data_IF_011546980397
#
_entry.id   IF_011546980397
#
_cell.length_a   1.000
_cell.length_b   1.000
_cell.length_c   1.000
_cell.angle_alpha   90.00
_cell.angle_beta   90.00
_cell.angle_gamma   90.00
#
_symmetry.space_group_name_H-M   'P 1'
#
loop_
_entity.id
_entity.type
_entity.pdbx_description
1 polymer ?
#
# COMPACT_ATOMS: atom_id res chain seq x y z
N UNK A 1 19.89 53.69 -9.38
CA UNK A 1 20.17 52.65 -7.55
C UNK A 1 19.07 52.90 -7.24
N UNK A 2 18.01 52.03 -6.56
CA UNK A 2 17.46 52.32 -5.56
C UNK A 2 17.87 53.00 -4.32
N UNK A 3 17.26 53.85 -3.93
CA UNK A 3 17.16 55.18 -3.21
C UNK A 3 16.57 54.20 -1.67
N UNK A 4 17.69 54.74 -0.71
CA UNK A 4 17.68 54.26 0.78
C UNK A 4 16.30 54.17 1.23
N UNK A 5 15.21 54.46 1.08
CA UNK A 5 13.56 54.68 1.44
C UNK A 5 13.33 53.31 0.44
N UNK A 6 13.36 53.17 -0.50
CA UNK A 6 13.10 51.74 -1.47
C UNK A 6 13.84 50.33 -0.59
N UNK A 7 14.99 50.52 -0.15
CA UNK A 7 15.58 49.24 0.71
C UNK A 7 15.36 49.07 1.57
N UNK A 8 14.97 50.23 2.70
CA UNK A 8 14.09 49.80 4.16
C UNK A 8 13.13 49.49 3.82
N UNK A 9 11.96 49.93 2.90
CA UNK A 9 10.37 49.39 2.93
C UNK A 9 11.02 47.59 2.36
N UNK A 10 11.54 47.48 1.64
CA UNK A 10 11.83 46.19 1.20
C UNK A 10 12.62 45.16 2.18
N UNK A 11 13.42 45.53 2.92
CA UNK A 11 13.75 44.80 4.00
C UNK A 11 12.67 44.89 5.60
N UNK A 12 12.21 46.10 5.44
CA UNK A 12 10.96 45.73 6.39
C UNK A 12 10.01 44.74 6.49
N UNK A 13 9.73 44.84 4.85
CA UNK A 13 8.43 44.02 4.40
C UNK A 13 8.99 42.58 4.74
N UNK A 14 9.90 42.07 4.21
CA UNK A 14 10.89 40.36 4.21
C UNK A 14 10.87 40.38 5.38
N UNK A 15 11.30 41.04 7.09
CA UNK A 15 10.97 40.95 8.31
C UNK A 15 9.39 40.61 8.86
N UNK A 16 8.76 41.46 8.31
CA UNK A 16 7.23 41.23 8.63
C UNK A 16 6.87 39.73 8.27
N UNK A 17 7.14 39.29 6.89
CA UNK A 17 6.52 38.11 6.46
C UNK A 17 7.36 36.80 6.84
N UNK A 18 8.27 37.27 7.47
CA UNK A 18 9.25 35.88 7.86
C UNK A 18 9.06 35.02 9.07
N UNK A 19 7.53 35.60 9.66
CA UNK A 19 7.22 34.72 10.86
C UNK A 19 5.92 33.69 10.20
N UNK A 20 5.03 34.35 9.25
CA UNK A 20 4.40 33.70 8.44
C UNK A 20 4.67 32.78 6.95
N UNK A 21 5.93 32.97 6.75
CA UNK A 21 6.81 32.17 5.85
C UNK A 21 7.26 30.98 6.81
N UNK A 22 7.83 31.09 8.02
CA UNK A 22 7.93 29.92 8.89
C UNK A 22 7.08 29.28 9.28
N UNK A 23 5.78 30.12 9.53
CA UNK A 23 4.58 29.25 9.69
C UNK A 23 4.27 28.31 9.11
N UNK A 24 3.90 28.82 7.70
CA UNK A 24 3.91 28.03 6.31
C UNK A 24 4.41 27.08 6.06
N UNK A 25 5.97 27.51 6.49
CA UNK A 25 6.80 26.30 5.93
C UNK A 25 6.53 24.42 7.23
N UNK A 26 6.62 25.27 8.14
CA UNK A 26 6.48 24.41 9.22
C UNK A 26 4.80 23.59 9.33
N UNK A 27 3.97 24.16 8.84
CA UNK A 27 2.75 23.68 8.15
C UNK A 27 2.89 22.47 7.39
N UNK A 28 3.86 22.83 6.55
CA UNK A 28 3.45 22.69 5.02
C UNK A 28 5.03 21.11 5.64
N UNK A 29 5.49 21.47 6.12
CA UNK A 29 6.94 20.60 6.99
C UNK A 29 5.73 19.14 7.81
N UNK A 30 4.87 19.61 8.79
CA UNK A 30 4.21 19.22 9.33
C UNK A 30 3.67 18.31 8.37
N UNK A 31 2.38 18.76 7.63
CA UNK A 31 1.64 17.86 6.31
C UNK A 31 2.40 16.87 6.11
N UNK A 32 3.69 16.93 5.65
CA UNK A 32 4.81 16.24 5.28
C UNK A 32 5.00 15.00 6.14
N UNK A 33 5.78 15.51 7.59
CA UNK A 33 5.77 14.32 8.37
C UNK A 33 4.50 13.50 8.40
N UNK A 34 3.33 13.69 8.12
CA UNK A 34 2.19 12.94 9.02
C UNK A 34 1.70 11.94 7.71
N UNK A 35 2.00 12.12 6.82
CA UNK A 35 1.73 10.99 5.30
C UNK A 35 2.62 10.07 6.00
N UNK A 36 1.85 9.04 5.20
CA UNK A 36 2.56 7.00 5.21
C UNK A 36 3.51 7.85 3.77
N UNK A 37 4.62 6.27 3.48
CA UNK A 37 5.40 6.78 2.61
C UNK A 37 5.27 5.65 2.07
N UNK A 38 4.45 4.95 1.87
CA UNK A 38 4.43 3.20 1.74
C UNK A 38 2.98 3.10 1.67
N UNK A 39 2.21 2.18 0.94
CA UNK A 39 1.00 1.63 0.84
C UNK A 39 0.87 -0.07 0.55
N UNK A 40 -0.06 -0.44 1.33
CA UNK A 40 0.31 -1.94 1.31
C UNK A 40 -1.39 -2.51 0.97
N UNK A 41 -1.62 -3.07 -0.17
CA UNK A 41 -2.92 -3.76 -0.41
C UNK A 41 -3.34 -5.15 -0.22
N UNK A 42 -3.74 -5.63 1.19
CA UNK A 42 -3.92 -7.05 1.14
C UNK A 42 -5.37 -7.44 0.50
N UNK A 43 -5.60 -7.91 -0.83
CA UNK A 43 -6.62 -8.59 -1.36
C UNK A 43 -7.28 -9.93 -1.05
N UNK A 44 -8.77 -10.16 -0.72
CA UNK A 44 -8.93 -11.49 -0.47
C UNK A 44 -10.25 -11.28 -1.13
N UNK A 45 -10.93 -12.85 -1.02
CA UNK A 45 -12.48 -12.86 -1.65
C UNK A 45 -13.34 -12.67 -0.49
N UNK A 46 -14.73 -12.17 -0.99
CA UNK A 46 -15.92 -11.19 -0.29
C UNK A 46 -16.07 -12.64 1.24
N UNK A 47 -16.80 -12.04 1.93
CA UNK A 47 -17.18 -12.57 3.47
C UNK A 47 -18.59 -12.52 3.71
N UNK A 48 -19.22 -13.00 4.64
CA UNK A 48 -20.26 -13.00 4.90
C UNK A 48 -20.69 -11.99 6.43
N UNK A 49 -21.06 -11.04 5.95
CA UNK A 49 -21.51 -9.88 6.62
C UNK A 49 -21.54 -10.20 8.26
N UNK A 50 -23.14 -10.96 8.37
CA UNK A 50 -23.41 -11.06 10.21
C UNK A 50 -22.07 -11.60 10.83
N UNK A 51 -21.39 -12.35 9.94
CA UNK A 51 -20.48 -13.19 11.14
C UNK A 51 -19.24 -12.55 11.31
N UNK A 52 -18.81 -11.30 10.12
CA UNK A 52 -17.74 -10.28 10.40
C UNK A 52 -17.74 -9.28 11.21
N UNK A 53 -19.11 -8.56 11.29
CA UNK A 53 -19.24 -7.82 11.96
C UNK A 53 -19.26 -7.93 13.77
N UNK A 54 -18.43 -6.70 14.00
CA UNK A 54 -18.07 -7.07 15.41
C UNK A 54 -19.44 -7.12 16.86
N UNK A 55 -19.26 -7.74 17.43
CA UNK A 55 -20.81 -8.38 18.07
C UNK A 55 -20.85 -7.81 19.05
N UNK A 56 -19.80 -6.20 19.66
CA UNK A 56 -19.93 -5.20 20.87
C UNK A 56 -18.82 -4.56 20.17
N UNK A 57 -20.02 -2.86 20.37
CA UNK A 57 -19.51 -2.06 19.95
C UNK A 57 -20.36 -0.48 21.04
N UNK A 58 -19.34 0.16 21.31
CA UNK A 58 -19.66 1.30 22.08
C UNK A 58 -19.05 2.86 21.28
N UNK A 59 -20.18 3.41 20.53
CA UNK A 59 -19.73 4.49 19.78
C UNK A 59 -18.83 4.14 18.83
N UNK A 60 -17.25 4.15 18.44
CA UNK A 60 -16.81 3.29 17.42
C UNK A 60 -15.79 2.44 17.63
N UNK A 61 -15.86 2.45 19.22
CA UNK A 61 -14.76 1.54 19.89
C UNK A 61 -15.67 -0.16 19.93
N UNK A 62 -14.78 -1.06 19.46
CA UNK A 62 -14.90 -2.56 19.41
C UNK A 62 -14.69 -3.11 21.02
N UNK A 63 -15.68 -3.64 21.28
CA UNK A 63 -15.93 -4.35 23.03
C UNK A 63 -15.69 -5.46 22.99
N UNK A 64 -16.15 -6.08 21.85
CA UNK A 64 -16.10 -7.74 21.30
C UNK A 64 -16.30 -7.83 20.20
N UNK A 65 -15.26 -8.66 19.65
CA UNK A 65 -14.39 -8.82 18.11
C UNK A 65 -15.41 -10.20 17.86
N UNK A 66 -15.90 -10.60 16.16
CA UNK A 66 -16.58 -11.39 16.10
C UNK A 66 -15.49 -12.68 15.85
N UNK A 67 -16.17 -14.03 15.66
CA UNK A 67 -15.08 -14.65 15.46
C UNK A 67 -14.42 -14.89 14.19
N UNK A 68 -14.71 -14.04 13.36
CA UNK A 68 -13.84 -13.78 11.65
C UNK A 68 -12.93 -12.59 12.19
N UNK A 69 -12.88 -11.70 12.68
CA UNK A 69 -11.95 -10.85 13.06
C UNK A 69 -11.30 -10.51 14.24
N UNK A 70 -11.86 -11.68 15.49
CA UNK A 70 -11.38 -11.78 16.40
C UNK A 70 -9.09 -11.81 16.47
N UNK A 71 -8.98 -12.20 15.40
CA UNK A 71 -7.19 -11.95 15.82
C UNK A 71 -6.39 -11.18 15.16
N UNK A 72 -7.62 -9.95 14.77
CA UNK A 72 -7.25 -8.64 14.74
C UNK A 72 -6.92 -8.15 16.30
N UNK A 73 -7.86 -8.58 17.32
CA UNK A 73 -7.57 -7.67 18.64
C UNK A 73 -6.44 -7.88 19.08
N UNK A 74 -5.49 -8.95 18.35
CA UNK A 74 -3.91 -8.79 18.85
C UNK A 74 -3.23 -7.37 18.33
N UNK A 75 -3.35 -6.45 17.60
CA UNK A 75 -3.41 -5.41 17.05
C UNK A 75 -4.50 -4.25 17.17
N UNK A 76 -5.47 -4.65 17.92
CA UNK A 76 -5.90 -3.42 18.30
C UNK A 76 -6.09 -2.13 17.99
N UNK A 77 -5.18 -1.43 18.94
CA UNK A 77 -4.82 0.31 18.77
C UNK A 77 -4.23 0.24 17.44
N UNK A 78 -4.12 -0.58 16.35
CA UNK A 78 -3.64 -0.30 15.31
C UNK A 78 -4.76 -0.07 13.83
N UNK A 79 -5.82 -1.29 14.45
CA UNK A 79 -6.67 -1.23 13.67
C UNK A 79 -7.81 -0.43 12.82
N UNK A 80 -8.51 -0.52 12.29
CA UNK A 80 -9.94 0.35 12.15
C UNK A 80 -10.42 -0.52 10.69
N UNK A 81 -11.74 -1.03 11.43
CA UNK A 81 -13.01 -1.52 10.46
C UNK A 81 -13.90 -0.98 9.86
N UNK A 82 -13.75 -0.92 8.83
CA UNK A 82 -14.99 0.02 7.96
C UNK A 82 -15.97 -1.13 7.18
N UNK A 83 -17.58 -1.06 7.29
CA UNK A 83 -18.20 -1.40 6.80
C UNK A 83 -19.47 -0.46 6.05
N UNK A 84 -20.13 -1.39 5.34
CA UNK A 84 -21.75 -1.13 5.07
C UNK A 84 -21.70 0.13 3.77
N UNK A 85 -20.45 0.00 3.31
CA UNK A 85 -20.02 0.82 1.74
C UNK A 85 -20.41 0.35 0.67
N UNK A 86 -21.05 0.97 0.31
CA UNK A 86 -21.76 0.33 -1.58
C UNK A 86 -21.10 0.76 -2.61
N UNK A 87 -20.62 -0.50 -3.19
CA UNK A 87 -19.58 -0.28 -4.86
C UNK A 87 -20.88 0.82 -5.82
N UNK A 88 -19.99 1.00 -6.79
CA UNK A 88 -20.58 1.32 -8.18
C UNK A 88 -21.30 1.00 -8.33
N UNK A 89 -21.80 -0.34 -8.80
CA UNK A 89 -22.72 -1.87 -9.02
C UNK A 89 -22.68 -2.54 -7.91
N UNK A 90 -24.00 -1.88 -7.01
CA UNK A 90 -23.62 -2.72 -5.56
C UNK A 90 -24.20 -4.03 -5.74
N UNK A 91 -24.92 -4.18 -6.88
CA UNK A 91 -26.05 -5.45 -7.50
C UNK A 91 -24.65 -6.40 -8.16
N UNK A 92 -23.75 -6.34 -8.59
CA UNK A 92 -23.17 -6.79 -9.11
C UNK A 92 -21.85 -7.61 -8.40
N UNK A 93 -21.97 -9.01 -8.14
CA UNK A 93 -21.48 -9.82 -7.22
C UNK A 93 -20.06 -10.31 -7.82
N UNK A 94 -19.89 -10.29 -9.14
CA UNK A 94 -18.25 -10.60 -9.77
C UNK A 94 -17.34 -9.67 -10.13
N UNK A 95 -17.99 -8.36 -9.79
CA UNK A 95 -17.10 -7.35 -9.94
C UNK A 95 -16.14 -6.97 -9.25
N UNK A 96 -14.87 -7.88 -8.49
CA UNK A 96 -14.03 -7.54 -7.93
C UNK A 96 -12.79 -6.45 -8.02
N UNK A 97 -13.02 -5.79 -9.34
CA UNK A 97 -12.24 -4.93 -10.01
C UNK A 97 -12.94 -3.84 -9.31
N UNK A 98 -14.05 -3.24 -8.96
CA UNK A 98 -14.66 -2.39 -8.50
C UNK A 98 -14.37 -1.86 -7.24
N UNK A 99 -13.86 -3.37 -6.37
CA UNK A 99 -13.45 -3.18 -5.28
C UNK A 99 -11.99 -2.02 -4.69
N UNK A 100 -11.53 -1.97 -5.71
CA UNK A 100 -9.95 -0.99 -5.70
C UNK A 100 -9.92 0.04 -7.31
N UNK A 101 -11.25 0.26 -7.83
CA UNK A 101 -11.45 1.36 -8.51
C UNK A 101 -12.31 2.51 -8.48
N UNK A 102 -13.02 1.83 -7.39
CA UNK A 102 -14.00 2.92 -7.26
C UNK A 102 -14.97 3.09 -7.94
N UNK A 103 -14.83 2.10 -8.71
CA UNK A 103 -16.56 2.35 -10.26
C UNK A 103 -17.38 1.11 -9.99
N UNK A 104 -18.36 1.33 -10.56
CA UNK A 104 -19.12 0.36 -10.60
C UNK A 104 -18.89 -0.15 -12.12
N UNK A 105 -18.86 -1.85 -12.02
CA UNK A 105 -18.41 -2.13 -13.23
C UNK A 105 -19.58 -3.13 -13.87
N UNK A 106 -20.16 -3.33 -15.39
CA UNK A 106 -21.09 -4.47 -15.28
C UNK A 106 -20.57 -5.83 -15.39
N UNK A 107 -21.62 -6.83 -15.67
CA UNK A 107 -20.96 -8.26 -15.17
C UNK A 107 -19.92 -8.75 -15.34
N UNK A 108 -19.43 -9.45 -14.61
CA UNK A 108 -17.98 -10.47 -15.01
C UNK A 108 -17.89 -10.74 -16.39
N UNK A 109 -16.41 -9.89 -16.84
CA UNK A 109 -16.16 -10.07 -18.26
C UNK A 109 -16.75 -9.41 -19.24
N UNK A 110 -17.49 -8.37 -18.93
CA UNK A 110 -17.91 -7.49 -19.91
C UNK A 110 -17.04 -6.21 -19.76
N UNK A 111 -16.24 -5.68 -18.98
CA UNK A 111 -16.10 -4.79 -18.61
C UNK A 111 -14.54 -4.06 -18.82
N UNK A 112 -14.08 -2.85 -19.58
CA UNK A 112 -12.81 -2.20 -19.01
C UNK A 112 -12.05 -1.68 -18.24
N UNK A 113 -11.75 -2.83 -17.29
CA UNK A 113 -11.22 -2.31 -15.64
C UNK A 113 -10.51 -1.02 -16.10
N UNK A 114 -11.10 -0.12 -15.18
CA UNK A 114 -10.53 0.72 -14.89
C UNK A 114 -9.16 1.12 -13.92
N UNK A 115 -8.53 2.24 -13.98
CA UNK A 115 -7.45 2.20 -13.02
C UNK A 115 -7.34 1.90 -11.48
N UNK A 116 -6.77 0.44 -11.17
CA UNK A 116 -6.75 0.39 -10.05
C UNK A 116 -5.90 1.47 -8.53
N UNK A 117 -6.53 1.77 -7.33
CA UNK A 117 -5.81 3.01 -6.65
C UNK A 117 -4.20 2.39 -6.40
N UNK A 118 -4.00 0.96 -6.22
CA UNK A 118 -2.24 0.89 -6.22
C UNK A 118 -1.59 1.71 -7.35
N UNK A 119 -2.48 1.70 -8.64
CA UNK A 119 -1.62 1.50 -9.75
C UNK A 119 -1.81 3.44 -10.20
N UNK A 120 -3.07 3.72 -9.50
CA UNK A 120 -2.93 5.63 -9.59
C UNK A 120 -2.27 6.21 -8.60
N UNK A 121 -2.08 5.85 -7.61
CA UNK A 121 -0.77 6.41 -6.57
C UNK A 121 0.41 5.97 -7.14
N UNK A 122 0.83 4.65 -7.42
CA UNK A 122 2.13 4.50 -8.14
C UNK A 122 2.51 5.29 -8.92
N UNK A 123 1.70 5.70 -10.17
CA UNK A 123 1.47 6.77 -11.11
C UNK A 123 1.62 8.39 -11.21
N UNK A 124 1.19 8.48 -9.63
CA UNK A 124 1.41 10.10 -8.92
C UNK A 124 2.46 9.93 -8.42
N UNK A 125 2.93 8.95 -7.40
CA UNK A 125 4.49 8.88 -6.79
C UNK A 125 5.37 9.56 -8.07
N UNK A 126 5.77 8.61 -9.31
CA UNK A 126 5.98 8.70 -10.57
C UNK A 126 6.10 10.41 -10.60
N UNK A 127 5.14 10.80 -11.05
CA UNK A 127 4.90 12.09 -11.27
C UNK A 127 5.72 13.08 -10.23
N UNK A 128 5.17 13.04 -9.11
CA UNK A 128 6.11 13.92 -7.94
C UNK A 128 7.10 13.23 -7.70
N UNK A 129 8.33 12.56 -8.71
CA UNK A 129 9.62 12.61 -8.63
C UNK A 129 9.86 11.25 -7.90
N UNK A 130 9.23 10.85 -7.11
CA UNK A 130 9.51 9.26 -6.68
C UNK A 130 9.99 8.53 -7.47
N UNK A 131 11.43 7.94 -7.30
CA UNK A 131 11.99 7.04 -8.28
C UNK A 131 12.54 5.31 -7.55
N UNK A 132 11.61 4.86 -7.56
CA UNK A 132 11.74 3.31 -6.90
C UNK A 132 11.69 2.68 -8.25
N UNK A 133 12.92 1.15 -8.23
CA UNK A 133 12.88 0.45 -9.42
C UNK A 133 11.39 0.10 -9.64
N UNK A 134 10.62 -0.54 -8.83
CA UNK A 134 9.20 -1.01 -9.09
C UNK A 134 8.73 -0.11 -8.91
N UNK A 135 7.80 0.48 -9.94
CA UNK A 135 6.31 1.59 -9.28
C UNK A 135 5.24 0.89 -8.60
N UNK A 136 4.80 -0.09 -9.08
CA UNK A 136 4.12 -1.03 -8.18
C UNK A 136 4.01 -2.45 -8.02
N UNK A 137 4.43 -3.42 -6.86
CA UNK A 137 4.19 -4.74 -7.17
C UNK A 137 3.19 -5.37 -6.79
N UNK A 138 2.86 -6.40 -7.56
CA UNK A 138 1.67 -7.04 -7.61
C UNK A 138 2.31 -8.74 -7.04
N UNK A 139 1.45 -9.06 -6.02
CA UNK A 139 1.89 -10.53 -5.84
C UNK A 139 1.11 -11.35 -5.17
N UNK A 140 0.58 -12.50 -5.82
CA UNK A 140 -0.80 -13.47 -4.84
C UNK A 140 -0.53 -14.56 -5.78
N UNK A 141 -0.62 -15.51 -4.87
CA UNK A 141 -0.69 -17.08 -5.34
C UNK A 141 -2.28 -17.40 -5.27
N UNK A 142 -2.55 -18.24 -6.25
CA UNK A 142 -3.78 -18.82 -6.91
C UNK A 142 -4.48 -17.57 -7.39
N UNK A 143 -4.17 -17.06 -8.28
CA UNK A 143 -4.88 -15.81 -8.38
C UNK A 143 -4.48 -15.37 -10.27
N UNK A 144 -4.65 -16.53 -11.23
CA UNK A 144 -4.00 -16.96 -12.31
C UNK A 144 -5.34 -17.41 -13.21
N UNK A 145 -6.51 -18.10 -13.01
CA UNK A 145 -7.73 -18.76 -13.37
C UNK A 145 -7.50 -18.35 -14.95
N UNK A 146 -7.72 -16.72 -15.45
CA UNK A 146 -8.32 -16.11 -16.46
C UNK A 146 -6.45 -16.39 -17.45
N UNK A 147 -5.90 -16.85 -17.53
CA UNK A 147 -4.68 -16.28 -18.17
C UNK A 147 -3.88 -15.80 -17.47
N UNK A 148 -3.34 -15.28 -16.40
CA UNK A 148 -3.11 -14.88 -15.20
C UNK A 148 -3.06 -13.80 -14.90
N UNK A 149 -4.18 -12.67 -15.43
CA UNK A 149 -4.98 -11.84 -14.86
C UNK A 149 -5.29 -11.68 -13.71
N UNK A 150 -4.96 -10.63 -13.17
CA UNK A 150 -6.04 -10.20 -11.02
C UNK A 150 -7.15 -9.95 -12.07
N UNK A 151 -8.48 -9.82 -10.85
CA UNK A 151 -9.48 -9.03 -11.06
C UNK A 151 -9.57 -7.89 -10.25
N UNK A 152 -8.98 -7.49 -9.62
CA UNK A 152 -8.59 -6.30 -8.24
C UNK A 152 -7.70 -5.21 -8.97
N UNK A 153 -6.81 -5.55 -10.17
CA UNK A 153 -5.79 -4.49 -10.29
C UNK A 153 -5.77 -4.09 -11.68
N UNK A 154 -6.21 -2.80 -11.95
CA UNK A 154 -6.50 -2.37 -13.61
C UNK A 154 -5.06 -1.32 -13.80
N UNK A 155 -4.86 -1.62 -15.01
CA UNK A 155 -3.66 -0.38 -15.26
C UNK A 155 -4.46 0.49 -15.62
N UNK A 156 -3.07 1.94 -16.06
CA UNK A 156 -3.61 3.03 -16.54
C UNK A 156 -4.62 3.71 -17.72
N UNK A 157 -4.24 2.68 -18.36
CA UNK A 157 -5.00 2.67 -19.62
C UNK A 157 -6.55 1.62 -19.77
N UNK A 158 -7.04 0.46 -18.80
CA UNK A 158 -7.53 0.14 -18.28
C UNK A 158 -6.91 -1.58 -18.98
N UNK A 159 -7.94 -2.69 -18.63
CA UNK A 159 -7.16 -3.96 -18.69
C UNK A 159 -6.59 -4.38 -17.41
N UNK A 160 -6.78 -5.73 -16.92
CA UNK A 160 -6.28 -6.38 -15.86
C UNK A 160 -4.71 -6.37 -16.01
N UNK A 161 -4.31 -6.20 -14.92
CA UNK A 161 -2.91 -6.55 -14.57
C UNK A 161 -2.48 -7.79 -13.68
N UNK A 162 -1.23 -8.72 -14.63
CA UNK A 162 -1.07 -9.90 -13.68
C UNK A 162 -0.06 -9.58 -12.54
N UNK A 163 -0.76 -10.49 -11.30
CA UNK A 163 0.04 -10.86 -10.46
C UNK A 163 1.15 -11.87 -10.66
N UNK A 164 2.45 -12.04 -9.58
CA UNK A 164 3.46 -12.49 -9.72
C UNK A 164 2.91 -13.73 -8.39
N UNK A 165 2.58 -14.63 -8.94
CA UNK A 165 2.12 -16.17 -7.99
C UNK A 165 3.35 -16.65 -7.57
N UNK A 166 4.15 -16.89 -8.55
CA UNK A 166 5.74 -17.91 -8.01
C UNK A 166 6.66 -17.49 -6.96
N UNK A 167 6.54 -17.50 -6.54
CA UNK A 167 7.60 -16.95 -5.25
C UNK A 167 9.38 -16.67 -5.24
N UNK A 168 9.69 -17.59 -6.85
CA UNK A 168 10.89 -17.92 -7.02
C UNK A 168 11.03 -16.52 -8.03
N UNK A 169 10.10 -16.02 -8.67
CA UNK A 169 9.69 -15.11 -10.07
C UNK A 169 10.01 -13.60 -9.02
N UNK A 170 8.84 -13.88 -8.17
CA UNK A 170 8.69 -12.57 -7.41
C UNK A 170 9.73 -12.00 -6.97
N UNK A 171 10.78 -13.44 -6.14
CA UNK A 171 11.67 -12.93 -5.65
C UNK A 171 12.60 -12.39 -6.64
N UNK A 172 13.16 -13.10 -7.57
CA UNK A 172 14.30 -12.57 -9.32
C UNK A 172 13.94 -10.95 -9.49
N UNK A 173 12.48 -11.08 -9.35
CA UNK A 173 11.58 -9.14 -9.71
C UNK A 173 12.19 -8.75 -9.22
N UNK A 174 12.48 -8.66 -7.90
CA UNK A 174 12.57 -7.88 -6.53
C UNK A 174 13.94 -7.48 -6.47
N UNK A 175 14.71 -9.10 -6.41
CA UNK A 175 16.47 -8.84 -5.71
C UNK A 175 17.02 -9.01 -6.84
N UNK A 176 16.75 -9.89 -8.70
CA UNK A 176 17.68 -10.42 -9.20
C UNK A 176 18.65 -9.99 -9.80
N UNK A 177 18.42 -8.48 -10.32
CA UNK A 177 18.92 -7.89 -11.28
C UNK A 177 19.69 -6.65 -10.31
N UNK A 178 18.82 -6.32 -8.55
CA UNK A 178 19.29 -5.15 -8.41
C UNK A 178 20.24 -5.11 -7.11
N UNK A 179 20.61 -6.38 -6.37
CA UNK A 179 21.05 -6.16 -5.23
C UNK A 179 22.30 -6.86 -5.84
N UNK A 180 23.95 -6.39 -5.65
CA UNK A 180 24.99 -7.05 -5.10
C UNK A 180 24.41 -8.03 -3.86
N UNK A 181 25.11 -9.45 -4.50
CA UNK A 181 25.31 -10.54 -3.76
C UNK A 181 26.11 -10.31 -2.19
N UNK A 182 25.46 -9.88 -0.96
CA UNK A 182 26.24 -9.99 0.02
C UNK A 182 26.22 -8.63 1.05
N UNK A 183 25.49 -7.28 0.27
CA UNK A 183 25.40 -6.15 0.45
C UNK A 183 24.17 -5.41 1.28
N UNK A 184 24.72 -4.79 2.37
CA UNK A 184 23.74 -4.45 3.00
C UNK A 184 23.40 -2.89 2.22
N UNK A 185 22.34 -1.75 3.13
CA UNK A 185 21.77 -0.01 1.90
C UNK A 185 23.42 0.31 1.89
N UNK A 186 24.29 0.01 2.09
CA UNK A 186 25.68 0.40 1.71
C UNK A 186 25.79 -0.09 0.54
N UNK A 187 25.34 -0.89 -0.80
CA UNK A 187 25.32 -1.26 -1.93
C UNK A 187 24.72 -0.78 -2.96
N UNK A 188 23.54 0.15 -2.55
CA UNK A 188 22.57 0.26 -2.95
C UNK A 188 22.83 1.99 -2.72
N UNK A 189 23.51 1.92 -1.68
CA UNK A 189 23.89 4.06 -1.91
C UNK A 189 25.58 3.56 -2.72
N UNK A 190 26.43 2.76 -2.83
CA UNK A 190 27.24 2.68 -3.76
C UNK A 190 27.18 3.04 -5.74
N UNK A 191 25.78 2.25 -5.38
CA UNK A 191 25.29 2.29 -6.88
C UNK A 191 24.26 3.65 -7.03
N UNK A 192 24.05 4.36 -6.26
CA UNK A 192 23.23 5.63 -6.16
C UNK A 192 24.44 6.37 -6.12
N UNK A 193 25.45 6.51 -5.60
CA UNK A 193 27.03 7.05 -5.70
C UNK A 193 27.33 6.70 -7.26
N UNK A 194 27.72 6.05 -7.57
CA UNK A 194 28.27 5.94 -9.24
C UNK A 194 27.41 6.42 -10.41
N UNK A 195 26.19 6.52 -9.88
CA UNK A 195 24.99 7.50 -10.78
C UNK A 195 25.42 8.87 -10.64
N UNK A 196 25.56 9.49 -9.54
CA UNK A 196 26.00 11.07 -9.30
C UNK A 196 27.64 11.09 -10.06
N UNK A 197 28.47 9.92 -9.57
CA UNK A 197 29.95 10.38 -9.94
C UNK A 197 29.19 9.94 -11.48
N UNK A 198 28.69 9.65 -12.35
CA UNK A 198 28.73 9.33 -13.61
C UNK A 198 28.08 10.72 -13.92
N UNK A 199 27.24 11.38 -13.33
CA UNK A 199 26.43 12.83 -13.56
C UNK A 199 27.27 14.07 -13.37
N UNK A 200 28.44 13.52 -12.06
CA UNK A 200 29.07 14.84 -11.96
C UNK A 200 30.32 14.74 -12.83
N UNK A 201 30.58 13.56 -13.39
CA UNK A 201 31.92 13.67 -14.30
C UNK A 201 30.93 13.93 -15.80
N UNK A 202 30.31 14.31 -16.09
CA UNK A 202 29.60 14.67 -17.03
C UNK A 202 29.41 16.31 -17.07
N UNK A 203 29.18 16.51 -15.74
CA UNK A 203 28.41 18.10 -15.26
C UNK A 203 30.37 18.60 -15.65
N UNK A 204 31.33 17.89 -14.81
CA UNK A 204 32.59 17.99 -14.52
C UNK A 204 33.14 18.61 -16.83
N UNK A 205 32.25 17.75 -17.30
CA UNK A 205 33.03 17.91 -18.83
C UNK A 205 32.68 19.07 -19.35
N UNK A 206 31.02 19.15 -19.29
CA UNK A 206 30.45 20.83 -19.61
C UNK A 206 30.90 21.97 -19.35
N UNK A 207 31.23 21.89 -17.77
CA UNK A 207 32.26 23.15 -17.15
C UNK A 207 32.77 23.41 -17.85
N UNK A 208 33.99 22.78 -19.09
CA UNK A 208 34.93 23.12 -19.65
C UNK A 208 34.56 24.06 -20.75
N UNK A 209 33.30 23.90 -21.18
CA UNK A 209 32.42 24.60 -22.31
C UNK A 209 31.85 26.03 -22.12
N UNK A 210 31.52 26.35 -20.73
CA UNK A 210 30.74 27.50 -19.88
C UNK A 210 31.73 28.52 -19.72
N UNK A 211 30.92 29.88 -19.86
CA UNK A 211 31.53 31.20 -19.25
C UNK A 211 31.77 31.11 -17.83
N UNK A 212 32.16 32.05 -17.24
CA UNK A 212 32.63 32.20 -15.81
C UNK A 212 31.42 32.03 -14.58
N UNK A 213 30.16 33.00 -15.34
CA UNK A 213 29.26 33.13 -14.49
C UNK A 213 28.38 31.94 -14.47
N UNK A 214 28.27 30.88 -15.99
CA UNK A 214 27.53 29.75 -15.97
C UNK A 214 28.38 28.45 -15.33
N UNK A 215 29.80 28.88 -15.12
CA UNK A 215 30.28 27.93 -14.17
C UNK A 215 30.33 27.70 -12.51
N UNK A 216 30.09 29.45 -11.65
CA UNK A 216 30.06 29.46 -11.11
C UNK A 216 28.70 29.02 -10.41
N UNK A 217 27.37 29.18 -11.35
CA UNK A 217 26.05 28.62 -11.06
C UNK A 217 26.10 26.97 -10.70
N UNK A 218 27.05 26.23 -12.04
CA UNK A 218 27.21 24.97 -11.63
C UNK A 218 27.81 24.57 -10.42
N UNK A 219 29.19 25.08 -10.39
CA UNK A 219 29.69 25.01 -9.24
C UNK A 219 29.11 24.46 -7.38
N UNK A 220 27.98 25.66 -7.64
CA UNK A 220 26.93 25.80 -6.63
C UNK A 220 25.83 24.45 -6.53
N UNK A 221 25.61 24.54 -7.71
CA UNK A 221 24.93 23.75 -8.12
C UNK A 221 25.44 21.47 -7.61
N UNK A 222 26.36 21.99 -8.07
CA UNK A 222 27.63 20.26 -7.73
C UNK A 222 27.65 20.34 -6.33
N UNK A 223 28.37 21.24 -5.61
CA UNK A 223 28.41 21.64 -4.13
C UNK A 223 26.92 21.44 -3.22
N UNK A 224 25.58 21.72 -3.77
CA UNK A 224 24.70 21.05 -3.15
C UNK A 224 24.43 19.72 -3.26
N UNK A 225 24.88 19.08 -4.54
CA UNK A 225 24.22 17.87 -4.78
C UNK A 225 25.61 16.75 -3.49
N UNK A 226 26.89 17.57 -3.88
CA UNK A 226 27.68 17.16 -2.65
C UNK A 226 27.54 16.89 -1.74
N UNK A 227 26.75 17.99 -0.96
CA UNK A 227 26.74 18.06 0.25
C UNK A 227 25.15 17.56 0.70
N UNK A 228 24.37 17.10 -0.45
CA UNK A 228 23.17 15.99 -0.07
C UNK A 228 23.51 14.62 -0.03
N UNK A 229 24.90 14.51 -0.90
CA UNK A 229 25.29 13.01 -0.62
C UNK A 229 25.77 12.83 0.77
N UNK A 230 26.97 13.90 0.82
CA UNK A 230 27.20 13.53 2.39
C UNK A 230 26.36 13.59 3.50
N UNK A 231 25.28 14.28 3.19
CA UNK A 231 24.24 13.89 4.35
C UNK A 231 23.32 12.93 4.53
N UNK A 232 23.25 11.98 3.21
CA UNK A 232 22.51 10.86 3.07
C UNK A 232 23.56 9.53 3.41
N UNK A 233 24.78 10.07 3.27
CA UNK A 233 26.04 9.22 3.52
C UNK A 233 26.41 9.02 5.52
N UNK A 234 26.13 10.13 6.09
CA UNK A 234 26.27 10.25 7.61
C UNK A 234 24.55 10.06 8.02
N UNK A 235 23.66 9.95 7.63
CA UNK A 235 22.37 10.23 8.27
C UNK A 235 21.89 8.37 8.16
N UNK A 236 22.63 7.62 7.43
CA UNK A 236 21.98 6.13 7.54
C UNK A 236 22.40 5.20 9.24
N UNK A 237 21.20 5.24 9.02
CA UNK A 237 21.13 3.66 10.25
C UNK A 237 22.46 2.67 10.35
N UNK A 238 22.72 2.33 11.15
CA UNK A 238 23.66 1.44 11.43
C UNK A 238 22.61 0.22 11.57
N UNK A 239 21.73 -0.20 11.26
CA UNK A 239 21.04 -1.26 12.32
C UNK A 239 19.94 -1.79 11.30
N UNK A 240 20.31 -2.57 10.57
CA UNK A 240 19.07 -3.83 9.93
C UNK A 240 18.14 -3.52 9.19
N UNK A 241 18.03 -2.53 8.12
CA UNK A 241 17.03 -2.10 7.39
C UNK A 241 17.07 -3.10 6.19
N UNK A 242 17.88 -2.89 5.06
CA UNK A 242 17.94 -3.95 3.42
C UNK A 242 18.25 -4.88 3.74
N UNK A 243 17.63 -5.91 3.84
CA UNK A 243 18.62 -7.32 3.69
C UNK A 243 17.82 -8.51 2.32
N UNK A 244 18.74 -8.67 1.54
CA UNK A 244 18.05 -9.49 0.45
C UNK A 244 17.67 -10.41 1.28
N UNK A 245 16.29 -11.18 1.27
CA UNK A 245 16.22 -12.44 1.85
C UNK A 245 16.78 -13.33 0.96
N UNK A 246 16.35 -14.80 2.09
CA UNK A 246 16.98 -16.38 1.20
C UNK A 246 15.99 -16.24 0.10
N UNK A 247 16.84 -16.92 -0.57
CA UNK A 247 15.92 -17.20 -1.98
C UNK A 247 15.20 -18.35 -1.87
N UNK A 248 14.07 -18.06 -2.26
CA UNK A 248 12.70 -19.21 -2.32
C UNK A 248 13.01 -20.74 -2.86
N UNK A 249 12.78 -21.84 -2.43
CA UNK A 249 13.07 -23.00 -3.48
C UNK A 249 13.02 -23.11 -5.03
N UNK A 250 12.89 -23.65 -5.69
CA UNK A 250 12.56 -24.01 -7.02
C UNK A 250 10.82 -23.82 -6.69
N UNK A 251 9.98 -23.33 -8.10
CA UNK A 251 8.57 -23.17 -8.14
C UNK A 251 8.04 -24.58 -8.14
N UNK A 252 8.40 -25.18 -8.37
CA UNK A 252 7.91 -27.38 -8.27
C UNK A 252 8.11 -27.34 -6.70
N UNK A 253 8.07 -26.31 -5.47
CA UNK A 253 8.56 -26.48 -4.31
C UNK A 253 7.02 -26.31 -3.94
N UNK A 254 6.47 -25.35 -4.56
CA UNK A 254 5.03 -24.84 -3.46
C UNK A 254 3.41 -24.58 -4.40
N UNK A 255 3.81 -25.54 -5.55
CA UNK A 255 2.88 -25.94 -6.59
C UNK A 255 1.67 -24.88 -6.85
N UNK A 256 2.03 -23.49 -6.27
CA UNK A 256 1.23 -22.00 -6.24
C UNK A 256 0.05 -21.82 -7.25
N UNK A 257 0.18 -22.60 -8.59
CA UNK A 257 -0.82 -22.87 -9.46
C UNK A 257 -1.68 -24.06 -9.55
N UNK A 258 -1.45 -25.04 -8.18
CA UNK A 258 -2.34 -25.84 -8.02
C UNK A 258 -2.99 -26.11 -6.67
N UNK A 259 -3.32 -24.77 -6.24
CA UNK A 259 -3.60 -25.00 -5.08
C UNK A 259 -3.04 -25.21 -3.44
N UNK A 260 -2.71 -26.48 -3.44
CA UNK A 260 -1.84 -27.23 -2.79
C UNK A 260 -0.82 -26.08 -1.60
N UNK A 261 -0.25 -25.73 -2.43
CA UNK A 261 0.75 -24.48 -1.23
C UNK A 261 0.40 -23.03 -1.88
N UNK A 262 -0.62 -22.63 -2.13
CA UNK A 262 -1.04 -21.13 -2.32
C UNK A 262 -0.72 -20.23 -0.97
N UNK A 263 -1.17 -20.68 -0.14
CA UNK A 263 -1.01 -20.10 1.34
C UNK A 263 0.65 -19.76 1.63
N UNK A 264 1.14 -20.94 1.22
CA UNK A 264 2.45 -21.01 1.91
C UNK A 264 3.66 -19.75 1.01
N UNK A 265 2.81 -20.20 0.17
CA UNK A 265 3.70 -19.47 -1.06
C UNK A 265 3.34 -17.55 -0.78
N UNK A 266 2.21 -17.36 -0.33
CA UNK A 266 2.37 -15.92 -0.07
C UNK A 266 2.71 -15.67 1.41
N UNK A 267 2.98 -16.37 2.16
CA UNK A 267 3.83 -16.15 2.95
C UNK A 267 5.82 -15.80 2.86
N UNK A 268 6.00 -16.19 1.82
CA UNK A 268 6.87 -15.87 1.03
C UNK A 268 6.89 -14.41 0.50
N UNK A 269 5.49 -14.29 -0.34
CA UNK A 269 5.49 -12.80 -0.83
C UNK A 269 5.23 -11.92 0.28
N UNK A 270 5.01 -12.25 1.64
CA UNK A 270 4.77 -11.20 2.61
C UNK A 270 6.40 -10.70 3.23
N UNK A 271 7.23 -11.86 2.96
CA UNK A 271 8.47 -11.23 3.86
C UNK A 271 9.30 -10.57 2.40
N UNK A 272 9.15 -11.13 1.16
CA UNK A 272 9.41 -10.34 -0.20
C UNK A 272 9.05 -8.58 -0.35
N UNK A 273 7.56 -8.29 0.33
CA UNK A 273 7.07 -6.84 -0.15
C UNK A 273 7.76 -6.52 0.95
N UNK A 274 7.85 -6.80 2.21
CA UNK A 274 8.43 -6.30 3.38
C UNK A 274 9.91 -5.97 3.48
N UNK A 275 10.82 -6.91 2.76
CA UNK A 275 12.12 -6.25 1.83
C UNK A 275 12.24 -5.48 1.00
N UNK A 276 11.27 -5.32 0.13
CA UNK A 276 11.41 -4.79 -0.58
C UNK A 276 11.26 -3.38 -0.42
N UNK A 277 9.89 -3.07 0.68
CA UNK A 277 9.74 -1.66 1.40
C UNK A 277 11.34 -1.36 1.92
N UNK A 278 11.56 -2.01 2.91
CA UNK A 278 12.74 -1.79 3.86
C UNK A 278 13.90 -1.30 2.77
N UNK A 279 14.02 -2.03 1.38
CA UNK A 279 15.56 -1.90 0.07
C UNK A 279 14.42 -0.34 -0.28
N UNK A 280 13.52 0.14 -0.29
CA UNK A 280 13.11 1.33 -0.85
C UNK A 280 13.02 1.06 -2.85
N UNK A 281 12.67 -0.31 -2.78
CA UNK A 281 12.62 -1.13 -4.15
C UNK A 281 11.00 -0.70 -4.86
N UNK A 282 9.96 -0.62 -3.55
CA UNK A 282 8.71 -0.26 -4.24
C UNK A 282 8.18 0.25 -3.13
N UNK A 283 7.46 1.16 -3.42
CA UNK A 283 6.28 2.01 -2.46
C UNK A 283 5.00 1.67 -2.31
N UNK A 284 4.76 0.97 -3.10
CA UNK A 284 3.10 0.51 -3.66
C UNK A 284 3.25 -1.07 -4.18
N UNK A 285 2.32 -1.78 -3.18
CA UNK A 285 2.70 -3.55 -2.81
C UNK A 285 1.31 -3.75 -2.84
N UNK A 286 1.01 -4.81 -3.16
CA UNK A 286 -0.59 -5.80 -3.32
C UNK A 286 0.09 -7.33 -2.87
N UNK A 287 -0.45 -7.55 -2.21
CA UNK A 287 -0.41 -8.98 -2.00
C UNK A 287 -2.25 -9.73 -1.87
N UNK A 288 -2.06 -10.28 -2.74
CA UNK A 288 -3.09 -11.29 -3.36
C UNK A 288 -4.13 -12.85 -2.63
N UNK A 289 -4.72 -13.11 -2.22
CA UNK A 289 -5.10 -14.48 -1.88
C UNK A 289 -6.10 -14.97 -2.33
N UNK A 290 -6.26 -15.33 -3.57
CA UNK A 290 -7.16 -16.08 -4.37
C UNK A 290 -7.68 -14.84 -5.51
N UNK A 291 -8.75 -15.56 -6.42
CA UNK A 291 -9.36 -14.56 -7.44
C UNK A 291 -10.59 -14.81 -6.79
N UNK A 292 -12.10 -14.22 -7.03
CA UNK A 292 -13.17 -14.61 -7.46
C UNK A 292 -13.88 -16.31 -7.79
N UNK A 293 -12.65 -16.65 -7.98
CA UNK A 293 -13.26 -18.40 -8.18
C UNK A 293 -12.79 -19.63 -7.79
N UNK A 294 -12.02 -19.51 -7.72
CA UNK A 294 -11.44 -20.95 -6.49
C UNK A 294 -9.96 -20.57 -5.76
N UNK A 295 -9.91 -20.16 -4.55
CA UNK A 295 -9.32 -20.38 -3.63
C UNK A 295 -9.16 -21.65 -3.01
N UNK A 296 -8.61 -22.67 -3.68
CA UNK A 296 -8.58 -24.04 -2.93
C UNK A 296 -7.96 -23.60 -1.62
N UNK A 297 -8.16 -24.15 -0.19
CA UNK A 297 -7.87 -24.03 0.88
C UNK A 297 -7.09 -25.30 1.21
N UNK A 298 -5.49 -25.21 1.44
CA UNK A 298 -4.55 -25.78 1.90
C UNK A 298 -3.91 -25.26 3.00
N UNK A 299 -4.69 -25.09 3.96
CA UNK A 299 -4.74 -24.53 5.28
C UNK A 299 -3.37 -25.03 5.79
N UNK A 300 -2.65 -24.75 6.18
CA UNK A 300 -1.21 -25.37 7.38
C UNK A 300 -2.23 -26.28 8.44
N UNK A 301 -1.06 -27.07 9.08
CA UNK A 301 -1.89 -28.10 10.01
C UNK A 301 -1.40 -27.23 10.82
N UNK A 302 -3.05 -27.54 11.95
CA UNK A 302 -3.41 -27.21 12.82
C UNK A 302 -4.61 -26.12 13.14
N UNK A 303 -4.83 -25.69 11.57
CA UNK A 303 -5.78 -24.96 11.71
C UNK A 303 -6.95 -25.28 11.54
N UNK A 304 -7.54 -26.76 11.32
CA UNK A 304 -8.77 -27.52 11.35
C UNK A 304 -9.56 -27.04 10.14
N UNK A 305 -8.96 -26.37 9.17
CA UNK A 305 -9.97 -26.14 7.91
C UNK A 305 -9.49 -27.03 7.05
N UNK A 306 -10.59 -28.05 6.41
CA UNK A 306 -10.62 -29.00 5.20
C UNK A 306 -9.79 -28.65 3.90
N UNK A 307 -9.84 -29.27 3.08
CA UNK A 307 -9.15 -29.22 2.09
C UNK A 307 -10.48 -29.02 1.01
N UNK A 308 -10.59 -27.81 0.32
CA UNK A 308 -12.12 -27.46 -0.35
C UNK A 308 -11.40 -26.11 -0.69
N UNK A 309 -12.45 -25.47 -1.45
CA UNK A 309 -12.58 -24.21 -2.47
C UNK A 309 -13.42 -23.85 -0.96
N UNK A 310 -12.54 -22.17 -1.46
CA UNK A 310 -13.50 -20.84 -0.82
C UNK A 310 -14.96 -20.66 -0.94
N UNK A 311 -14.83 -20.45 -2.60
CA UNK A 311 -16.34 -19.93 -2.96
C UNK A 311 -17.60 -20.81 -2.97
N UNK A 312 -17.60 -22.35 -3.50
CA UNK A 312 -18.36 -23.27 -3.48
C UNK A 312 -18.19 -24.05 -2.34
N UNK A 313 -17.53 -24.36 -1.64
CA UNK A 313 -17.21 -24.74 -0.58
C UNK A 313 -17.28 -24.94 1.32
N UNK A 314 -16.83 -23.39 0.89
CA UNK A 314 -16.91 -22.37 2.26
C UNK A 314 -18.07 -21.33 2.52
N UNK A 315 -18.29 -20.71 1.14
CA UNK A 315 -19.40 -19.52 0.86
C UNK A 315 -20.78 -20.33 0.70
N UNK A 316 -20.56 -21.10 -0.50
CA UNK A 316 -21.96 -21.20 -0.79
C UNK A 316 -22.96 -22.66 -0.16
N UNK A 317 -21.83 -23.17 0.34
CA UNK A 317 -22.01 -24.88 0.68
C UNK A 317 -22.07 -24.67 2.09
N UNK A 318 -21.15 -23.56 2.22
CA UNK A 318 -21.12 -23.28 4.32
C UNK A 318 -22.77 -23.05 4.68
N UNK A 319 -23.44 -22.81 4.35
CA UNK A 319 -24.64 -21.98 4.87
C UNK A 319 -25.31 -23.33 6.07
N UNK A 320 -25.44 -24.52 5.55
CA UNK A 320 -25.57 -25.95 6.31
C UNK A 320 -24.91 -25.75 7.70
N UNK A 321 -23.57 -25.22 7.56
CA UNK A 321 -22.55 -26.18 8.56
C UNK A 321 -22.39 -24.32 9.34
N UNK A 322 -23.41 -23.61 8.94
CA UNK A 322 -22.42 -21.92 9.93
C UNK A 322 -21.75 -21.44 9.73
N UNK A 323 -21.30 -21.74 8.39
CA UNK A 323 -20.19 -21.25 8.00
C UNK A 323 -18.22 -21.51 8.30
N UNK A 324 -18.93 -22.19 9.19
CA UNK A 324 -17.62 -22.80 9.90
C UNK A 324 -16.63 -22.66 9.57
N UNK A 325 -16.31 -23.05 8.45
CA UNK A 325 -15.16 -23.33 7.67
C UNK A 325 -15.24 -21.86 7.35
N UNK A 326 -15.69 -21.19 6.80
CA UNK A 326 -15.27 -19.57 6.59
C UNK A 326 -14.91 -18.94 7.54
N UNK A 327 -15.52 -18.73 8.62
CA UNK A 327 -15.22 -18.15 9.87
C UNK A 327 -13.63 -18.49 10.21
N UNK A 328 -13.08 -19.99 10.41
CA UNK A 328 -11.52 -20.13 10.56
C UNK A 328 -11.02 -20.09 9.20
N UNK A 329 -11.42 -19.85 8.02
CA UNK A 329 -10.51 -19.46 6.71
C UNK A 329 -10.31 -17.85 7.41
N UNK A 330 -11.53 -16.93 7.42
CA UNK A 330 -11.50 -15.44 7.77
C UNK A 330 -10.59 -15.36 8.62
N UNK A 331 -11.11 -16.19 9.88
CA UNK A 331 -9.80 -15.67 11.29
C UNK A 331 -8.47 -16.25 10.79
N UNK A 332 -8.16 -16.92 9.80
CA UNK A 332 -6.58 -17.32 9.28
C UNK A 332 -6.16 -16.00 8.29
N UNK A 333 -7.06 -15.82 8.08
CA UNK A 333 -6.84 -14.54 6.73
C UNK A 333 -6.71 -13.18 7.41
N UNK A 334 -7.03 -12.94 8.60
CA UNK A 334 -6.71 -12.34 9.70
C UNK A 334 -5.19 -12.60 10.54
N UNK A 335 -5.16 -13.73 10.69
CA UNK A 335 -4.09 -14.01 11.18
C UNK A 335 -2.66 -13.39 10.52
N UNK A 336 -2.57 -13.62 8.91
CA UNK A 336 -1.79 -13.55 8.33
C UNK A 336 -1.34 -12.06 8.02
N UNK A 337 -2.54 -11.23 7.98
CA UNK A 337 -2.94 -9.41 8.34
C UNK A 337 -2.37 -9.38 9.46
N UNK A 338 -2.11 -9.37 10.51
CA UNK A 338 -1.84 -9.63 11.71
C UNK A 338 0.22 -9.67 11.84
N UNK A 339 0.57 -11.00 10.97
CA UNK A 339 1.57 -10.70 10.39
C UNK A 339 2.38 -10.29 9.96
N UNK A 340 1.54 -9.37 9.18
CA UNK A 340 2.31 -8.56 7.93
C UNK A 340 2.62 -7.31 8.86
N UNK A 341 1.24 -7.23 9.76
CA UNK A 341 1.84 -6.21 10.55
C UNK A 341 2.92 -5.95 11.72
N UNK A 342 3.33 -7.35 11.74
CA UNK A 342 4.34 -7.20 13.31
C UNK A 342 5.48 -7.05 12.14
N UNK A 343 5.54 -7.76 11.22
CA UNK A 343 6.96 -8.18 10.17
C UNK A 343 7.35 -6.93 9.63
N UNK A 344 6.52 -5.62 9.52
CA UNK A 344 6.43 -4.15 9.44
C UNK A 344 7.19 -3.29 10.50
N UNK A 345 6.62 -4.14 11.72
CA UNK A 345 7.18 -3.56 13.17
C UNK A 345 8.47 -4.29 13.64
N UNK A 346 8.16 -4.82 12.89
CA UNK A 346 10.32 -5.48 13.29
C UNK A 346 11.03 -4.84 12.08
N UNK A 347 11.00 -4.01 10.83
CA UNK A 347 11.61 -3.23 10.04
C UNK A 347 12.16 -1.96 10.18
N UNK A 348 13.16 -1.74 10.58
CA UNK A 348 13.20 -0.12 10.45
C UNK A 348 12.93 0.77 9.26
N UNK A 349 12.20 1.76 8.93
CA UNK A 349 12.41 2.25 8.01
C UNK A 349 13.47 3.24 7.57
N UNK A 350 13.71 2.43 5.98
CA UNK A 350 15.47 3.58 5.44
C UNK A 350 14.82 5.01 5.26
N UNK A 351 13.86 5.38 5.17
CA UNK A 351 13.06 7.26 4.68
C UNK A 351 12.48 7.80 6.01
N UNK A 352 12.91 6.87 7.60
CA UNK A 352 13.06 7.82 7.93
C UNK A 352 14.38 8.91 8.42
N UNK A 353 14.37 9.66 8.66
CA UNK A 353 16.02 10.26 8.77
C UNK A 353 16.22 10.69 10.59
N UNK A 354 15.31 10.25 11.17
CA UNK A 354 15.37 10.19 12.63
C UNK A 354 16.01 8.33 12.93
N UNK A 355 15.63 7.46 12.39
CA UNK A 355 15.98 6.05 12.23
C UNK A 355 14.94 5.92 13.52
N UNK A 356 13.88 6.21 14.01
CA UNK A 356 13.17 5.62 15.03
C UNK A 356 11.70 5.34 14.61
N UNK A 357 11.32 5.45 13.18
CA UNK A 357 10.18 4.36 12.67
C UNK A 357 10.36 3.20 12.16
N UNK A 358 9.43 2.43 12.63
CA UNK A 358 9.54 1.24 11.71
C UNK A 358 8.85 1.57 10.60
N UNK A 359 9.13 0.32 8.91
CA UNK A 359 8.25 0.42 8.72
C UNK A 359 6.30 0.61 8.71
N UNK A 360 6.22 -0.10 9.77
CA UNK A 360 4.66 -0.14 9.83
C UNK A 360 4.15 1.35 10.43
N UNK A 361 5.46 2.28 11.17
CA UNK A 361 4.69 3.38 11.28
C UNK A 361 4.65 4.18 10.09
N UNK A 362 4.96 4.14 9.14
CA UNK A 362 4.99 4.67 7.01
C UNK A 362 4.80 4.01 6.57
N UNK A 363 3.85 3.01 7.14
CA UNK A 363 2.83 2.42 5.88
C UNK A 363 1.46 2.13 6.45
N UNK A 364 0.72 2.90 5.28
CA UNK A 364 -0.87 2.69 5.67
C UNK A 364 -1.16 1.02 4.71
N UNK A 365 -1.48 0.46 5.67
CA UNK A 365 -1.92 -0.83 4.59
C UNK A 365 -3.45 -0.93 4.95
N UNK A 366 -4.18 -1.52 3.93
CA UNK A 366 -6.11 -1.48 3.31
C UNK A 366 -5.83 -3.19 2.95
N UNK A 367 -7.13 -3.53 3.68
CA UNK A 367 -7.54 -4.92 3.55
C UNK A 367 -9.00 -4.58 3.32
N UNK A 368 -8.67 -5.20 1.46
CA UNK A 368 -10.02 -4.87 0.41
C UNK A 368 -10.53 -6.45 -0.09
N UNK A 369 -11.84 -6.43 -0.28
CA UNK A 369 -12.44 -7.83 -0.65
C UNK A 369 -13.00 -7.54 -1.95
N UNK A 370 -13.01 -8.39 -2.78
CA UNK A 370 -13.87 -8.64 -4.09
C UNK A 370 -15.47 -7.45 -3.80
N UNK A 371 -16.12 -8.56 -2.76
CA UNK A 371 -17.45 -8.41 -2.66
C UNK A 371 -17.45 -7.93 -0.71
N UNK A 372 -18.85 -7.51 -0.61
CA UNK A 372 -19.43 -7.00 0.09
C UNK A 372 -20.15 -8.11 0.83
N UNK A 373 -21.06 -9.10 0.19
CA UNK A 373 -21.85 -10.10 1.07
C UNK A 373 -21.07 -11.41 -0.27
N UNK A 374 -20.70 -12.37 0.31
CA UNK A 374 -20.46 -13.45 -1.12
C UNK A 374 -21.21 -14.37 -1.29
N UNK A 375 -22.00 -14.22 0.00
CA UNK A 375 -23.58 -15.41 0.10
C UNK A 375 -24.08 -14.99 -0.87
N UNK A 376 -24.41 -13.64 -0.96
CA UNK A 376 -25.14 -13.21 -1.98
C UNK A 376 -25.28 -12.00 -3.27
N UNK A 377 -23.48 -12.75 -3.49
CA UNK A 377 -23.31 -12.24 -4.77
C UNK A 377 -23.30 -10.72 -4.68
N UNK A 378 -23.27 -9.83 -3.92
CA UNK A 378 -23.59 -8.40 -3.89
C UNK A 378 -22.25 -7.66 -3.40
N UNK A 379 -22.10 -6.27 -3.52
CA UNK A 379 -21.46 -5.06 -2.97
C UNK A 379 -22.02 -3.77 -2.30
N UNK A 380 -23.20 -4.03 -1.74
CA UNK A 380 -23.92 -3.11 -1.14
C UNK A 380 -23.63 -2.59 -0.09
N UNK A 381 -22.73 -3.63 1.01
CA UNK A 381 -21.83 -3.53 1.77
C UNK A 381 -20.48 -4.15 2.21
N UNK A 382 -19.51 -3.20 1.78
CA UNK A 382 -18.12 -3.66 1.05
C UNK A 382 -17.50 -3.49 2.12
N UNK A 383 -16.38 -4.27 3.05
CA UNK A 383 -15.53 -4.11 3.89
C UNK A 383 -14.20 -3.72 3.97
N UNK A 384 -13.83 -3.16 5.22
CA UNK A 384 -12.36 -2.42 4.73
C UNK A 384 -12.12 -3.04 6.00
N UNK A 385 -10.62 -3.12 6.17
CA UNK A 385 -9.39 -2.98 7.17
C UNK A 385 -8.80 -2.25 7.19
N UNK A 386 -8.58 -1.49 8.24
CA UNK A 386 -7.33 -0.55 7.12
C UNK A 386 -6.09 -0.88 9.18
N UNK A 387 -4.98 -0.51 8.51
CA UNK A 387 -3.72 -0.44 9.62
C UNK A 387 -2.73 0.45 9.27
N UNK A 388 -1.43 0.54 9.94
CA UNK A 388 -1.05 1.55 10.31
C UNK A 388 -0.90 3.06 9.85
N UNK A 389 0.22 3.67 9.06
CA UNK A 389 0.23 5.05 9.25
C UNK A 389 0.13 5.56 10.56
N UNK A 390 1.04 4.95 11.73
CA UNK A 390 0.87 5.22 12.85
C UNK A 390 0.89 6.51 13.98
N UNK A 391 0.10 7.04 14.23
CA UNK A 391 0.29 8.55 14.87
C UNK A 391 0.44 9.69 13.46
N UNK A 392 0.26 9.03 12.06
CA UNK A 392 0.36 10.41 11.41
C UNK A 392 -0.98 10.45 10.46
N UNK A 393 -2.14 9.27 10.09
CA UNK A 393 -2.23 9.49 9.19
C UNK A 393 -3.97 8.61 9.75
N UNK A 394 -4.01 7.66 10.35
CA UNK A 394 -5.02 6.70 10.50
C UNK A 394 -5.47 6.87 12.24
N UNK A 395 -6.86 7.55 12.08
CA UNK A 395 -7.02 7.82 13.72
C UNK A 395 -7.59 6.48 14.26
N UNK A 396 -7.06 5.82 15.25
CA UNK A 396 -7.54 4.44 15.57
C UNK A 396 -7.90 5.08 17.21
N UNK A 397 -7.91 3.58 17.75
CA UNK A 397 -8.88 3.49 19.13
C UNK A 397 -8.00 2.23 20.27
N UNK A 398 -7.91 2.43 21.55
CA UNK A 398 -7.04 1.35 22.24
C UNK A 398 -7.32 0.18 21.91
N UNK A 399 -9.40 -0.51 21.40
CA UNK A 399 -9.72 -1.45 21.57
C UNK A 399 -9.87 -2.10 19.90
N UNK A 400 -9.21 -1.30 18.88
CA UNK A 400 -9.76 -1.05 17.81
C UNK A 400 -11.04 -0.06 17.24
N UNK A 401 -11.29 0.53 15.93
CA UNK A 401 -12.14 1.25 15.93
C UNK A 401 -12.97 0.61 14.49
N UNK A 402 -14.27 0.71 15.29
CA UNK A 402 -15.27 0.56 13.81
C UNK A 402 -15.94 1.71 13.43
N UNK A 403 -16.23 1.63 12.03
CA UNK A 403 -16.70 2.64 11.24
C UNK A 403 -18.08 1.81 10.86
N UNK A 404 -19.14 2.22 10.92
CA UNK A 404 -20.55 2.53 9.78
C UNK A 404 -20.83 3.52 8.70
N UNK A 405 -20.53 3.12 7.81
CA UNK A 405 -21.04 4.13 6.72
C UNK A 405 -21.55 3.75 5.23
N UNK A 406 -22.48 4.61 5.05
CA UNK A 406 -23.90 4.22 3.70
C UNK A 406 -23.10 4.94 2.50
N UNK A 407 -21.71 5.46 2.38
CA UNK A 407 -21.46 6.29 1.82
C UNK A 407 -20.20 5.35 0.46
N UNK A 408 -20.33 6.02 -0.90
CA UNK A 408 -19.47 4.91 -1.91
C UNK A 408 -18.28 4.34 -0.91
N UNK A 409 -17.97 3.70 -1.23
CA UNK A 409 -16.76 2.72 -0.98
C UNK A 409 -15.25 3.29 -1.47
N UNK A 410 -15.69 4.20 -2.64
CA UNK A 410 -14.40 4.69 -3.23
C UNK A 410 -13.94 5.76 -2.63
N UNK A 411 -14.75 6.75 -1.45
CA UNK A 411 -14.24 7.54 -0.30
C UNK A 411 -12.76 6.54 0.75
N UNK A 412 -12.96 5.61 0.66
CA UNK A 412 -12.04 4.76 1.60
C UNK A 412 -10.47 4.92 0.39
N UNK A 413 -11.14 4.65 -0.84
CA UNK A 413 -9.63 4.23 -1.81
C UNK A 413 -9.42 5.84 -1.66
N UNK A 414 -10.12 7.08 -1.77
CA UNK A 414 -9.58 8.67 -1.84
C UNK A 414 -8.47 8.74 -0.05
N UNK A 415 -9.38 7.94 0.87
CA UNK A 415 -8.57 7.86 2.19
C UNK A 415 -7.18 7.51 2.00
N UNK A 416 -6.65 6.39 0.82
CA UNK A 416 -5.40 5.96 0.53
C UNK A 416 -4.58 6.47 0.09
N UNK A 417 -5.20 7.44 -0.90
CA UNK A 417 -4.58 8.44 -1.94
C UNK A 417 -4.21 9.38 -1.19
N UNK A 418 -4.56 10.21 -0.21
CA UNK A 418 -4.69 11.12 1.10
C UNK A 418 -3.30 11.04 1.85
N UNK A 419 -3.63 9.43 2.63
CA UNK A 419 -2.59 9.54 2.93
C UNK A 419 -0.96 9.17 2.43
N UNK A 420 -1.13 8.70 1.03
CA UNK A 420 0.12 8.97 0.30
C UNK A 420 0.44 10.77 0.12
N UNK A 421 -0.33 11.38 0.12
CA UNK A 421 0.14 12.71 -0.05
C UNK A 421 -0.80 13.29 -1.47
N UNK A 422 -1.47 12.47 -1.47
CA UNK A 422 -2.19 12.62 -3.35
C UNK A 422 -3.57 12.79 -2.79
N UNK A 423 -4.01 14.71 -3.25
CA UNK A 423 -5.20 15.21 -2.59
C UNK A 423 -5.82 15.58 -3.89
N UNK A 424 -5.54 15.41 -5.47
CA UNK A 424 -6.13 15.39 -6.82
C UNK A 424 -6.54 14.15 -6.75
N UNK A 425 -7.56 13.84 -7.05
CA UNK A 425 -8.26 12.60 -7.77
C UNK A 425 -8.83 12.64 -9.09
N UNK A 426 -8.40 13.44 -9.76
CA UNK A 426 -8.51 13.53 -11.20
C UNK A 426 -8.13 12.40 -12.01
N UNK A 427 -8.70 11.50 -12.92
CA UNK A 427 -8.86 10.45 -13.64
C UNK A 427 -8.93 9.05 -12.26
N UNK A 428 -9.18 8.92 -11.25
CA UNK A 428 -9.60 8.11 -10.59
C UNK A 428 -11.12 8.44 -10.28
N UNK A 429 -11.74 6.82 -9.77
CA UNK A 429 -12.87 6.00 -9.60
C UNK A 429 -13.95 7.16 -10.48
N UNK A 430 -15.01 6.78 -9.85
CA UNK A 430 -16.38 7.19 -10.73
C UNK A 430 -16.30 8.53 -11.32
N UNK A 431 -16.58 8.59 -12.87
CA UNK A 431 -16.76 9.90 -12.98
C UNK A 431 -17.86 10.68 -12.73
N UNK A 432 -19.06 10.48 -12.26
CA UNK A 432 -19.98 10.75 -11.89
C UNK A 432 -20.43 11.66 -10.57
N UNK A 433 -18.91 10.82 -9.57
CA UNK A 433 -18.65 11.65 -8.45
C UNK A 433 -18.17 12.62 -8.21
N UNK A 434 -18.58 13.98 -7.70
CA UNK A 434 -17.81 15.26 -7.83
C UNK A 434 -17.93 16.20 -6.75
N UNK A 435 -17.22 17.33 -6.56
CA UNK A 435 -17.93 17.73 -5.30
C UNK A 435 -17.60 16.88 -4.19
N UNK A 436 -18.31 17.33 -2.98
CA UNK A 436 -18.22 16.94 -1.91
C UNK A 436 -18.42 15.27 -1.87
N UNK A 437 -18.65 14.63 -2.71
CA UNK A 437 -19.19 13.20 -2.70
C UNK A 437 -17.97 12.79 -3.32
N UNK A 438 -17.03 13.59 -4.06
CA UNK A 438 -15.22 12.58 -4.04
C UNK A 438 -14.46 13.65 -3.67
N UNK A 439 -14.51 13.35 -2.39
CA UNK A 439 -13.39 13.78 -0.86
C UNK A 439 -13.44 12.49 -0.24
N UNK A 440 -11.99 12.07 0.52
CA UNK A 440 -11.70 10.97 1.40
C UNK A 440 -13.22 11.19 2.72
N UNK A 441 -13.62 9.85 3.22
CA UNK A 441 -14.50 9.59 4.34
C UNK A 441 -14.05 10.26 5.33
N UNK A 442 -15.03 10.90 6.07
CA UNK A 442 -14.26 11.65 6.62
C UNK A 442 -14.27 10.86 8.50
N UNK A 443 -13.26 11.61 8.85
CA UNK A 443 -13.17 11.18 10.90
C UNK A 443 -12.06 9.56 10.34
N UNK A 444 -11.52 9.57 8.98
CA UNK A 444 -10.51 8.21 9.37
C UNK A 444 -9.34 8.90 9.70
N UNK A 445 -9.22 9.83 9.22
CA UNK A 445 -7.52 10.74 9.62
C UNK A 445 -7.63 11.44 10.64
N UNK A 446 -6.80 11.12 11.66
CA UNK A 446 -6.23 11.78 12.69
C UNK A 446 -6.04 13.19 12.68
#
# INVERSE_FOLDING_TARGET
MPTRRQFVGSVGAGLLLAPFINMGMRRRAQAASNQSKRVLIFCSMGTYPPLWTPTGISGESITTWSAMTQPLSAVASNVVLVEGMPSGNPNDGHGASDSLTGQGFGYYGQGVIKTSVDQFIASKLVANGVKTPIASLLLGANCNENGGLSQFYGGANGGNLPTIGSPLSAFNTVFGAALPTGTSASALLARRKSILDTITGEITGLQSTLGSNEKAKLDAHLTSIQALENKLMTSMPTGGGCMKPTTPGADSSYQYMNDMDALAANLIHQKIIANAFACDITRVACLEYGNDQKLMVNAPSGTGLPYDDQHGGYIHSGASSNYANLVKFEAYLGTQFVALINLLKGLSDPLDPTGTKTLFDTTLMIWARDMGDAQNHNQQSMRFVLAGGNGSYLKTAANGRYIKSTERHERILLNVCEAMGITSYAGFGDPGLTGTSKTPLPNIAA
#
